data_IF_546120713842
#
_entry.id   IF_546120713842
#
_cell.length_a   1.000
_cell.length_b   1.000
_cell.length_c   1.000
_cell.angle_alpha   90.00
_cell.angle_beta   90.00
_cell.angle_gamma   90.00
#
_symmetry.space_group_name_H-M   'P 1'
#
loop_
_entity.id
_entity.type
_entity.pdbx_description
1 polymer ?
#
# COMPACT_ATOMS: atom_id res chain seq x y z
N UNK A 1 -2.90 21.72 -3.12
CA UNK A 1 -2.87 20.52 -2.14
C UNK A 1 -2.73 19.21 -1.99
N UNK A 2 -1.89 18.80 -1.46
CA UNK A 2 -2.02 17.15 -1.59
C UNK A 2 -3.22 16.23 -1.41
N UNK A 3 -3.88 15.86 -1.85
CA UNK A 3 -4.77 15.19 -1.48
C UNK A 3 -4.38 14.20 -0.52
N UNK A 4 -5.31 13.95 0.89
CA UNK A 4 -4.83 13.36 2.62
C UNK A 4 -5.11 12.03 1.68
N UNK A 5 -5.97 11.50 0.80
CA UNK A 5 -5.93 9.61 0.68
C UNK A 5 -4.79 9.69 -0.30
N UNK A 6 -4.48 10.45 -1.46
CA UNK A 6 -3.01 9.93 -2.17
C UNK A 6 -1.80 9.99 -1.30
N UNK A 7 -1.67 10.81 -0.36
CA UNK A 7 -0.47 10.97 0.62
C UNK A 7 -0.68 9.68 1.36
N UNK A 8 -1.04 9.02 2.30
CA UNK A 8 -1.79 8.09 2.79
C UNK A 8 -1.15 6.65 1.95
N UNK A 9 -2.17 6.45 0.56
CA UNK A 9 -1.96 5.62 -0.15
C UNK A 9 -0.25 5.73 -0.49
N UNK A 10 0.56 6.48 -0.90
CA UNK A 10 2.10 6.53 -0.94
C UNK A 10 2.11 6.08 0.33
N UNK A 11 1.88 6.66 1.29
CA UNK A 11 2.48 5.92 2.65
C UNK A 11 2.52 4.43 2.75
N UNK A 12 1.20 3.57 2.38
CA UNK A 12 1.02 2.45 2.27
C UNK A 12 2.09 1.67 1.25
N UNK A 13 2.26 2.42 0.40
CA UNK A 13 3.28 1.58 -0.78
C UNK A 13 4.61 1.61 -0.38
N UNK A 14 5.16 2.60 0.24
CA UNK A 14 6.30 2.73 1.43
C UNK A 14 6.73 2.03 1.49
N UNK A 15 5.84 2.13 2.90
CA UNK A 15 5.81 1.07 3.86
C UNK A 15 5.94 -0.91 3.69
N UNK A 16 5.29 -1.12 2.25
CA UNK A 16 5.00 -2.09 1.78
C UNK A 16 6.50 -2.58 1.10
N UNK A 17 7.16 -1.50 -0.05
CA UNK A 17 8.31 -1.33 -0.54
C UNK A 17 9.62 -1.52 0.07
N UNK A 18 9.56 -0.61 1.19
CA UNK A 18 10.83 -0.98 2.47
C UNK A 18 10.86 -2.17 2.76
N UNK A 19 9.76 -2.85 3.19
CA UNK A 19 9.51 -4.48 3.84
C UNK A 19 8.16 -5.05 3.39
N UNK A 20 8.51 -6.60 3.05
CA UNK A 20 7.03 -7.03 2.66
C UNK A 20 6.77 -7.13 3.63
N UNK A 21 5.55 -7.28 4.26
CA UNK A 21 4.86 -7.65 5.32
C UNK A 21 3.42 -8.56 5.07
N UNK A 22 3.59 -9.66 6.39
CA UNK A 22 2.27 -10.27 6.36
C UNK A 22 1.39 -10.12 5.88
N UNK A 23 -0.08 -10.34 5.69
CA UNK A 23 -1.25 -9.86 5.06
C UNK A 23 -2.01 -9.77 6.69
N UNK A 24 -1.69 -10.68 7.47
CA UNK A 24 -2.27 -10.10 9.10
C UNK A 24 -1.49 -8.81 9.44
N UNK A 25 -0.41 -8.64 10.07
CA UNK A 25 0.34 -7.17 10.18
C UNK A 25 -0.04 -6.24 9.38
N UNK A 26 -0.46 -6.08 7.84
CA UNK A 26 -0.84 -5.05 7.31
C UNK A 26 -2.20 -4.48 7.60
N UNK A 27 -3.24 -5.96 7.61
CA UNK A 27 -4.71 -5.63 8.08
C UNK A 27 -4.09 -5.28 10.16
N UNK A 28 -3.85 -5.49 10.65
CA UNK A 28 -3.59 -4.87 12.24
C UNK A 28 -3.06 -3.26 12.18
N UNK A 29 -2.16 -2.99 11.30
CA UNK A 29 -1.95 -1.61 11.10
C UNK A 29 -2.94 -0.72 10.31
N UNK A 30 -3.36 -1.42 9.30
CA UNK A 30 -4.23 -0.23 8.17
C UNK A 30 -6.09 -0.73 8.68
N UNK A 31 -6.45 -1.78 9.14
CA UNK A 31 -7.57 -2.05 9.01
C UNK A 31 -8.18 -1.25 10.17
N UNK A 32 -7.31 -0.86 11.07
CA UNK A 32 -7.89 -0.85 12.70
C UNK A 32 -8.55 0.89 12.71
N UNK A 33 -7.95 1.87 11.73
CA UNK A 33 -7.88 3.37 12.14
C UNK A 33 -7.90 3.73 10.18
N UNK A 34 -10.19 4.30 10.74
CA UNK A 34 -10.27 5.54 9.46
C UNK A 34 -9.35 6.43 9.73
N UNK A 35 -8.90 6.87 8.14
CA UNK A 35 -9.10 6.69 7.02
C UNK A 35 -8.63 5.32 6.11
N UNK A 36 -7.71 4.85 7.34
CA UNK A 36 -6.53 3.91 6.67
C UNK A 36 -6.76 2.54 6.20
N UNK A 37 -8.67 1.69 6.40
CA UNK A 37 -8.98 0.71 5.72
C UNK A 37 -9.19 1.02 4.31
N UNK A 38 -10.08 2.00 4.48
CA UNK A 38 -10.43 2.45 2.65
C UNK A 38 -9.03 2.51 2.13
N UNK A 39 -7.87 3.56 2.52
CA UNK A 39 -7.09 3.07 1.56
C UNK A 39 -6.40 2.11 1.21
N UNK A 40 -6.19 1.06 2.04
CA UNK A 40 -6.11 -0.20 2.09
C UNK A 40 -7.12 -1.05 1.12
N UNK A 41 -8.08 -0.88 0.99
CA UNK A 41 -9.29 -1.66 -0.06
C UNK A 41 -8.70 -0.72 -1.43
N UNK A 42 -8.62 0.40 -1.53
CA UNK A 42 -8.93 1.18 -2.67
C UNK A 42 -7.16 0.89 -3.50
N UNK A 43 -6.22 0.11 -2.69
CA UNK A 43 -4.72 -0.03 -3.03
C UNK A 43 -5.43 -1.75 -3.76
N UNK A 44 -5.74 -2.47 -2.79
CA UNK A 44 -6.15 -4.07 -3.48
C UNK A 44 -7.07 -3.55 -5.00
N UNK A 45 -7.62 -2.40 -4.53
CA UNK A 45 -9.13 -2.39 -6.33
C UNK A 45 -8.19 -1.91 -7.50
N UNK A 46 -7.23 -1.10 -6.97
CA UNK A 46 -6.76 -0.45 -7.72
C UNK A 46 -5.67 -1.27 -8.19
N UNK A 47 -5.11 -2.76 -7.69
CA UNK A 47 -3.75 -3.48 -7.87
C UNK A 47 -2.72 -2.86 -8.00
N UNK A 48 -2.21 -2.00 -6.74
CA UNK A 48 -0.93 -1.59 -6.36
C UNK A 48 -0.50 -2.07 -5.25
N UNK A 49 -1.18 -3.37 -4.64
CA UNK A 49 -0.31 -4.68 -3.88
C UNK A 49 -0.62 -5.89 -4.89
N UNK A 50 0.33 -6.52 -4.01
CA UNK A 50 0.27 -7.89 -4.69
C UNK A 50 0.55 -9.18 -3.44
N UNK A 51 0.02 -9.89 -3.46
CA UNK A 51 0.09 -11.37 -2.32
C UNK A 51 0.67 -12.36 -3.34
N UNK A 52 2.06 -12.96 -2.33
CA UNK A 52 2.59 -13.99 -2.82
C UNK A 52 2.31 -14.76 -2.02
N UNK A 53 1.09 -16.34 -2.72
CA UNK A 53 0.34 -17.27 -1.69
C UNK A 53 1.39 -18.06 -0.94
N UNK A 54 2.77 -18.18 -1.46
CA UNK A 54 3.57 -19.07 -0.67
C UNK A 54 4.00 -19.06 0.25
N UNK A 55 3.94 -17.33 0.64
CA UNK A 55 5.02 -16.82 1.82
C UNK A 55 3.57 -16.14 2.74
N UNK A 56 2.54 -16.17 2.05
CA UNK A 56 1.33 -14.99 2.79
C UNK A 56 2.00 -13.38 2.79
N UNK A 57 2.93 -12.88 2.13
CA UNK A 57 3.78 -11.73 2.16
C UNK A 57 2.79 -10.39 1.23
N UNK A 58 2.61 -9.76 1.71
CA UNK A 58 1.69 -8.66 0.50
C UNK A 58 3.58 -7.82 0.34
N UNK A 59 3.03 -7.44 -0.87
CA UNK A 59 4.28 -6.83 -1.52
C UNK A 59 3.59 -5.31 -2.52
N UNK A 60 4.53 -4.16 -2.74
CA UNK A 60 4.20 -3.54 -3.76
C UNK A 60 3.93 -3.73 -5.39
N UNK A 61 3.30 -4.41 -6.02
CA UNK A 61 2.88 -4.21 -7.26
C UNK A 61 3.84 -3.70 -8.35
N UNK A 62 3.93 -4.11 -9.29
CA UNK A 62 4.45 -3.22 -10.47
C UNK A 62 3.84 -1.75 -11.11
N UNK A 63 2.55 -1.63 -10.60
CA UNK A 63 1.82 -0.50 -10.58
C UNK A 63 1.91 0.43 -9.87
N UNK A 64 1.97 -0.37 -8.38
CA UNK A 64 2.41 0.60 -6.88
C UNK A 64 3.73 1.23 -7.33
N UNK A 65 4.61 0.61 -7.49
CA UNK A 65 6.02 0.64 -7.82
C UNK A 65 6.01 2.47 -8.69
N UNK A 66 5.37 2.21 -9.80
CA UNK A 66 5.43 3.00 -10.57
C UNK A 66 4.82 4.76 -10.04
N UNK A 67 3.67 4.36 -9.22
CA UNK A 67 3.14 5.41 -8.80
C UNK A 67 4.26 5.95 -7.39
N UNK A 68 4.90 5.13 -6.77
CA UNK A 68 5.66 5.83 -5.82
C UNK A 68 6.77 6.43 -7.04
N UNK A 69 7.54 6.20 -7.98
CA UNK A 69 8.28 6.85 -8.65
C UNK A 69 7.76 7.78 -9.05
N UNK A 70 6.53 7.68 -9.53
CA UNK A 70 5.63 9.32 -10.19
C UNK A 70 6.37 10.16 -9.32
N UNK A 71 5.76 9.99 -7.93
CA UNK A 71 5.56 10.82 -6.70
C UNK A 71 7.16 11.16 -6.02
N UNK A 72 8.47 10.44 -6.55
CA UNK A 72 9.44 10.57 -5.93
C UNK A 72 10.20 11.93 -6.86
N UNK A 73 9.82 12.55 -8.25
CA UNK A 73 10.19 12.85 -9.18
C UNK A 73 9.81 14.69 -8.99
N UNK A 74 8.58 14.81 -7.48
CA UNK A 74 7.77 15.86 -7.65
C UNK A 74 8.85 16.74 -6.52
#
# INVERSE_FOLDING_TARGET
MADPTHALTLQLLQSLAERPRPYAEVLETWRTSCPRLSIWEDACIDGLVDYAPGSHLVTVSARGRALLAANATD
#
